data_IF_809479655165
#
_entry.id   IF_809479655165
#
_cell.length_a   1.000
_cell.length_b   1.000
_cell.length_c   1.000
_cell.angle_alpha   90.00
_cell.angle_beta   90.00
_cell.angle_gamma   90.00
#
_symmetry.space_group_name_H-M   'P 1'
#
loop_
_entity.id
_entity.type
_entity.pdbx_description
1 polymer ?
#
# COMPACT_ATOMS: atom_id res chain seq x y z
N UNK A 1 10.09 10.53 39.55
CA UNK A 1 9.23 9.89 39.40
C UNK A 1 7.62 10.70 39.73
N UNK A 2 7.47 11.25 39.28
CA UNK A 2 6.13 12.16 39.90
C UNK A 2 4.61 11.51 39.98
N UNK A 3 4.40 11.32 41.28
CA UNK A 3 2.96 11.25 42.01
C UNK A 3 2.03 10.65 41.18
N UNK A 4 1.97 10.84 40.20
CA UNK A 4 0.66 11.28 39.13
C UNK A 4 1.11 10.39 38.12
N UNK A 5 1.89 9.61 37.11
CA UNK A 5 2.20 8.75 35.49
C UNK A 5 0.59 8.36 35.24
N UNK A 6 0.01 8.81 34.78
CA UNK A 6 -1.28 8.87 34.02
C UNK A 6 -1.29 7.67 33.76
N UNK A 7 -0.17 7.72 32.63
CA UNK A 7 0.16 6.60 31.49
C UNK A 7 1.03 5.12 32.06
N UNK A 8 0.70 4.04 32.04
CA UNK A 8 2.04 3.14 32.54
C UNK A 8 2.28 2.15 31.28
N UNK A 9 1.42 2.39 30.18
CA UNK A 9 2.01 1.81 28.69
C UNK A 9 1.58 2.63 27.57
N UNK A 10 1.90 2.16 26.69
CA UNK A 10 0.78 2.35 25.11
C UNK A 10 -0.43 2.97 25.38
N UNK A 11 -0.84 3.95 24.64
CA UNK A 11 -1.87 4.34 24.46
C UNK A 11 -2.41 4.58 23.18
N UNK A 12 -3.38 4.20 22.50
CA UNK A 12 -3.61 4.21 20.84
C UNK A 12 -4.73 5.13 20.79
N UNK A 13 -4.86 6.22 20.64
CA UNK A 13 -5.33 7.35 20.12
C UNK A 13 -5.72 7.13 18.73
N UNK A 14 -5.30 6.81 17.70
CA UNK A 14 -6.05 5.79 16.13
C UNK A 14 -5.16 4.70 16.04
N UNK A 15 -6.50 3.94 15.84
CA UNK A 15 -6.00 2.53 15.45
C UNK A 15 -6.66 1.94 14.18
N UNK A 16 -7.52 3.14 13.53
CA UNK A 16 -7.94 2.26 12.31
C UNK A 16 -6.89 2.15 10.85
N UNK A 17 -7.60 1.16 10.26
CA UNK A 17 -6.30 0.83 8.85
C UNK A 17 -7.01 1.24 7.66
N UNK A 18 -6.61 1.87 7.01
CA UNK A 18 -6.89 2.26 5.52
C UNK A 18 -6.67 0.80 4.68
N UNK A 19 -5.46 0.19 5.36
CA UNK A 19 -5.71 -1.12 4.31
C UNK A 19 -6.49 -2.33 4.58
N UNK A 20 -7.40 -1.97 5.79
CA UNK A 20 -8.25 -2.86 6.08
C UNK A 20 -9.93 -2.50 5.01
N UNK A 21 -9.89 -1.45 4.93
CA UNK A 21 -11.07 -0.99 4.10
C UNK A 21 -10.55 -0.72 2.79
N UNK A 22 -9.35 -0.97 1.89
CA UNK A 22 -8.89 -1.16 0.88
C UNK A 22 -9.05 -2.74 0.82
N UNK A 23 -9.15 -3.63 1.93
CA UNK A 23 -9.04 -5.45 1.59
C UNK A 23 -10.80 -5.23 1.35
N UNK A 24 -11.54 -4.61 2.34
CA UNK A 24 -13.11 -5.21 2.11
C UNK A 24 -13.59 -4.52 0.57
N UNK A 25 -12.90 -3.48 0.29
CA UNK A 25 -13.54 -2.81 -0.92
C UNK A 25 -12.85 -4.13 -2.42
N UNK A 26 -11.71 -4.30 -2.23
CA UNK A 26 -11.27 -5.64 -3.19
C UNK A 26 -12.26 -6.31 -3.46
N UNK A 27 -12.25 -7.10 -1.52
CA UNK A 27 -13.04 -8.33 -1.75
C UNK A 27 -14.53 -8.32 -2.32
N UNK A 28 -15.24 -7.32 -2.32
CA UNK A 28 -16.26 -6.93 -2.70
C UNK A 28 -16.48 -6.90 -4.22
N UNK A 29 -15.40 -6.59 -5.08
CA UNK A 29 -15.51 -6.26 -6.86
C UNK A 29 -15.79 -8.07 -7.31
N UNK A 30 -16.67 -8.00 -8.10
CA UNK A 30 -17.42 -8.91 -8.68
C UNK A 30 -17.24 -8.94 -10.05
N UNK A 31 -16.62 -9.86 -10.55
CA UNK A 31 -16.28 -9.81 -12.45
C UNK A 31 -16.07 -11.72 -12.09
N UNK A 32 -16.31 -12.06 -13.65
CA UNK A 32 -16.09 -13.19 -14.03
C UNK A 32 -15.17 -13.71 -14.79
N UNK A 33 -14.26 -12.43 -15.51
CA UNK A 33 -13.10 -11.91 -16.16
C UNK A 33 -12.26 -12.79 -15.13
N UNK A 34 -11.01 -13.74 -15.42
CA UNK A 34 -10.34 -14.99 -14.86
C UNK A 34 -8.69 -13.89 -14.60
N UNK A 35 -8.70 -12.77 -15.68
CA UNK A 35 -7.37 -12.28 -15.64
C UNK A 35 -7.59 -11.00 -14.56
N UNK A 36 -8.55 -10.32 -14.75
CA UNK A 36 -8.85 -9.12 -13.69
C UNK A 36 -9.08 -10.32 -12.38
N UNK A 37 -10.08 -11.36 -12.06
CA UNK A 37 -9.84 -12.18 -11.26
C UNK A 37 -8.76 -12.24 -10.30
N UNK A 38 -7.64 -12.83 -10.90
CA UNK A 38 -5.88 -12.71 -11.12
C UNK A 38 -5.50 -11.77 -10.39
N UNK A 39 -5.37 -10.42 -10.77
CA UNK A 39 -4.73 -9.22 -10.27
C UNK A 39 -5.69 -8.73 -9.00
N UNK A 40 -6.81 -9.10 -8.67
CA UNK A 40 -7.50 -8.62 -8.05
C UNK A 40 -6.79 -9.34 -6.66
N UNK A 41 -6.83 -10.86 -6.86
CA UNK A 41 -6.66 -11.68 -5.65
C UNK A 41 -5.21 -11.52 -5.73
N UNK A 42 -3.92 -11.08 -6.43
CA UNK A 42 -2.73 -10.89 -5.53
C UNK A 42 -2.87 -9.50 -5.14
N UNK A 43 -3.42 -8.68 -5.38
CA UNK A 43 -3.33 -7.10 -4.67
C UNK A 43 -4.22 -7.51 -3.08
N UNK A 44 -5.32 -8.49 -3.05
CA UNK A 44 -5.80 -9.45 -1.64
C UNK A 44 -4.21 -9.45 -0.66
N UNK A 45 -3.65 -10.59 -1.70
CA UNK A 45 -2.67 -11.02 -0.95
C UNK A 45 -1.31 -9.97 -0.35
N UNK A 46 -1.53 -9.16 -1.21
CA UNK A 46 -0.30 -7.96 -0.79
C UNK A 46 -0.95 -7.16 0.07
N UNK A 47 -2.40 -6.94 0.13
CA UNK A 47 -2.55 -6.25 1.40
C UNK A 47 -2.55 -7.23 2.84
N UNK A 48 -3.53 -8.00 2.87
CA UNK A 48 -3.26 -9.19 3.66
C UNK A 48 -1.80 -9.50 4.46
N UNK A 49 -0.68 -9.60 3.21
CA UNK A 49 0.76 -9.03 3.82
C UNK A 49 0.77 -8.07 4.81
N UNK A 50 0.32 -6.94 4.53
CA UNK A 50 0.60 -5.72 4.80
C UNK A 50 -0.21 -5.57 5.74
N UNK A 51 -1.28 -5.36 6.60
CA UNK A 51 -1.90 -5.61 7.47
C UNK A 51 -1.51 -6.90 8.87
N UNK A 52 -1.20 -7.71 8.08
CA UNK A 52 -0.37 -8.70 9.40
C UNK A 52 0.86 -8.18 9.83
N UNK A 53 1.68 -7.48 8.64
CA UNK A 53 2.94 -6.60 9.42
C UNK A 53 2.64 -5.85 10.44
N UNK A 54 1.45 -4.99 10.42
CA UNK A 54 1.31 -3.67 10.80
C UNK A 54 0.61 -4.54 12.41
N UNK A 55 -0.16 -5.74 12.52
CA UNK A 55 -0.59 -6.35 13.32
C UNK A 55 0.58 -6.59 14.14
N UNK A 56 1.35 -7.02 13.78
CA UNK A 56 2.88 -7.70 14.44
C UNK A 56 3.18 -6.61 15.00
N UNK A 57 3.47 -5.10 14.31
CA UNK A 57 4.05 -4.11 15.02
C UNK A 57 2.96 -3.44 16.36
N UNK A 58 1.76 -3.89 16.21
CA UNK A 58 0.50 -3.12 16.85
C UNK A 58 1.03 -3.98 18.55
N UNK A 59 1.10 -5.52 17.99
CA UNK A 59 1.48 -6.36 18.99
C UNK A 59 2.76 -6.00 19.72
N UNK A 60 3.79 -6.05 19.35
CA UNK A 60 5.00 -5.65 20.03
C UNK A 60 4.71 -4.34 20.59
N UNK A 61 4.62 -3.39 20.21
CA UNK A 61 3.82 -1.99 21.11
C UNK A 61 2.91 -2.64 22.45
N UNK A 62 1.79 -2.72 22.14
CA UNK A 62 1.12 -3.30 23.43
C UNK A 62 1.68 -3.66 24.47
N UNK A 63 2.33 -4.64 24.17
CA UNK A 63 3.52 -5.53 25.46
C UNK A 63 4.90 -4.92 25.60
N UNK A 64 5.05 -3.75 25.24
CA UNK A 64 6.00 -3.03 25.44
C UNK A 64 6.31 -2.40 26.70
N UNK A 65 4.96 -2.31 27.42
CA UNK A 65 5.27 -1.30 28.72
C UNK A 65 5.59 -0.07 28.54
N UNK A 66 6.40 0.28 27.61
CA UNK A 66 6.66 1.72 27.45
C UNK A 66 5.51 2.72 27.79
N UNK A 67 5.39 3.73 28.36
CA UNK A 67 4.84 5.10 28.59
C UNK A 67 5.11 5.83 26.83
N UNK A 68 3.66 5.90 26.47
CA UNK A 68 4.03 6.66 24.92
C UNK A 68 2.23 6.95 24.45
N UNK A 69 2.29 7.70 23.24
CA UNK A 69 0.98 7.75 22.80
C UNK A 69 1.07 6.77 21.15
N UNK A 70 0.55 6.11 20.52
CA UNK A 70 0.85 5.64 19.16
C UNK A 70 -0.58 6.19 18.76
N UNK A 71 0.33 6.43 17.22
CA UNK A 71 -0.99 7.04 16.47
C UNK A 71 -0.74 5.88 14.77
N UNK A 72 -1.50 5.09 14.88
CA UNK A 72 -1.40 3.94 13.46
C UNK A 72 -2.24 4.63 12.65
N UNK A 73 -1.39 4.51 11.04
CA UNK A 73 -2.28 4.58 9.70
C UNK A 73 -2.51 6.57 9.91
N UNK A 74 -1.10 7.13 9.22
CA UNK A 74 -1.39 8.76 9.52
C UNK A 74 -1.43 8.97 7.83
N UNK A 75 -2.22 9.71 7.73
CA UNK A 75 -1.80 10.26 6.21
C UNK A 75 -1.75 11.25 6.36
N UNK A 76 -1.01 12.52 6.05
CA UNK A 76 -0.59 13.72 6.48
C UNK A 76 -0.87 14.27 4.82
N UNK A 77 -1.04 15.48 4.48
CA UNK A 77 -1.04 16.70 3.25
C UNK A 77 -0.14 17.73 3.98
N UNK A 78 0.36 18.49 3.19
CA UNK A 78 0.77 19.81 3.49
C UNK A 78 1.58 20.34 1.75
N UNK A 79 1.52 21.43 1.65
CA UNK A 79 2.03 22.29 -0.08
C UNK A 79 1.67 20.93 -0.88
N UNK A 80 1.24 20.18 -1.34
CA UNK A 80 0.99 19.31 -2.36
C UNK A 80 1.79 18.34 -2.11
N UNK A 81 2.35 18.34 -1.23
CA UNK A 81 3.12 16.57 -0.86
C UNK A 81 2.51 15.93 0.05
N UNK A 82 2.34 14.40 0.35
CA UNK A 82 1.80 13.71 1.17
C UNK A 82 2.59 12.61 1.65
N UNK A 83 2.67 12.14 3.07
CA UNK A 83 2.83 10.79 3.73
C UNK A 83 2.16 10.12 4.37
N UNK A 84 1.66 9.05 3.73
CA UNK A 84 1.50 7.58 4.83
C UNK A 84 1.88 7.16 5.47
N UNK A 85 1.67 7.77 7.11
CA UNK A 85 2.97 6.90 8.13
C UNK A 85 2.22 5.83 8.68
N UNK A 86 3.07 4.54 8.98
CA UNK A 86 2.18 3.23 9.20
C UNK A 86 1.99 3.55 11.00
N UNK A 87 3.19 4.11 11.76
CA UNK A 87 2.87 4.48 12.95
C UNK A 87 4.01 5.52 13.08
N UNK A 88 3.05 6.48 14.35
CA UNK A 88 4.07 7.53 14.98
C UNK A 88 4.44 7.48 16.48
N UNK A 89 5.21 7.27 16.84
CA UNK A 89 4.91 6.95 18.69
C UNK A 89 5.45 8.27 18.95
N UNK A 90 4.74 8.71 20.23
CA UNK A 90 5.05 10.29 20.87
C UNK A 90 5.90 9.46 22.37
N UNK A 91 6.64 9.20 22.83
CA UNK A 91 7.47 9.26 24.19
C UNK A 91 8.08 10.41 25.17
N UNK A 92 8.02 10.24 26.34
CA UNK A 92 8.87 11.09 27.08
C UNK A 92 10.32 11.66 26.47
N UNK A 93 10.70 11.05 25.85
CA UNK A 93 12.24 11.12 25.18
C UNK A 93 11.91 11.54 23.61
N UNK A 94 11.43 11.23 22.53
CA UNK A 94 11.71 10.96 21.57
C UNK A 94 10.52 10.66 20.44
N UNK A 95 10.30 11.32 19.58
CA UNK A 95 9.00 10.82 18.54
C UNK A 95 9.58 9.85 17.45
N UNK A 96 9.06 8.80 17.37
CA UNK A 96 9.39 7.72 16.58
C UNK A 96 8.36 7.89 15.17
N UNK A 97 8.76 8.04 13.97
CA UNK A 97 8.33 7.65 12.82
C UNK A 97 8.44 5.84 12.10
N UNK A 98 7.52 5.39 12.40
CA UNK A 98 7.95 3.83 11.89
C UNK A 98 7.40 3.42 10.29
N UNK A 99 8.31 2.97 9.61
CA UNK A 99 7.87 2.08 8.59
C UNK A 99 7.31 0.43 8.64
N UNK A 100 6.52 0.01 8.10
CA UNK A 100 6.40 -1.41 8.19
C UNK A 100 6.48 -1.70 7.16
N UNK A 101 7.49 -3.13 6.81
CA UNK A 101 7.80 -3.62 6.15
C UNK A 101 7.70 -5.40 6.20
N UNK A 102 6.49 -5.96 6.35
CA UNK A 102 6.35 -7.76 5.91
C UNK A 102 6.76 -8.29 4.72
N UNK A 103 8.36 -8.31 4.35
CA UNK A 103 8.79 -8.72 3.33
C UNK A 103 8.86 -9.96 3.19
N UNK A 104 8.74 -10.83 2.22
CA UNK A 104 9.02 -12.38 2.30
C UNK A 104 10.41 -11.98 1.63
N UNK A 105 11.38 -13.31 2.22
CA UNK A 105 12.38 -13.53 1.97
C UNK A 105 13.46 -13.24 3.13
N UNK A 106 14.84 -12.89 2.10
CA UNK A 106 15.58 -12.36 3.10
C UNK A 106 16.54 -11.33 2.23
N UNK A 107 16.28 -10.31 3.86
CA UNK A 107 16.73 -8.30 3.03
C UNK A 107 18.18 -8.49 3.32
N UNK A 108 19.49 -7.66 2.32
CA UNK A 108 20.90 -7.22 2.27
C UNK A 108 20.74 -6.18 1.96
N UNK A 109 21.10 -5.10 2.70
CA UNK A 109 21.41 -3.90 2.48
C UNK A 109 22.80 -3.58 2.17
N UNK A 110 23.23 -3.29 0.74
CA UNK A 110 24.85 -3.30 0.78
C UNK A 110 25.39 -2.00 0.82
N UNK A 111 26.80 -1.78 1.00
CA UNK A 111 27.48 -0.84 1.11
C UNK A 111 26.62 0.63 0.26
N UNK A 112 26.58 0.82 -0.22
CA UNK A 112 25.90 1.52 -1.05
C UNK A 112 24.18 2.19 -0.30
N UNK A 113 23.92 1.29 0.42
CA UNK A 113 22.14 1.25 0.69
C UNK A 113 21.23 1.20 -0.22
N UNK A 114 21.66 0.22 -1.01
CA UNK A 114 20.76 -0.66 -1.70
C UNK A 114 19.86 -1.64 -0.94
N UNK A 115 18.65 -1.84 -1.02
CA UNK A 115 18.44 -2.95 -0.27
C UNK A 115 17.70 -3.83 -1.62
N UNK A 116 18.42 -5.09 -0.92
CA UNK A 116 18.47 -6.22 -1.96
C UNK A 116 17.65 -7.65 -0.86
N UNK A 117 16.22 -7.72 -2.17
CA UNK A 117 15.71 -9.10 -1.43
C UNK A 117 16.02 -10.36 -2.14
N UNK A 118 15.99 -11.34 -1.49
CA UNK A 118 16.58 -12.76 -2.18
C UNK A 118 15.41 -13.68 -1.17
N UNK A 119 14.13 -13.90 -2.60
CA UNK A 119 13.60 -15.26 -2.47
C UNK A 119 13.94 -16.39 -3.21
N UNK A 120 13.53 -17.64 -2.23
CA UNK A 120 13.50 -18.99 -2.91
C UNK A 120 12.05 -19.09 -4.27
N UNK A 121 13.00 -19.39 -5.04
CA UNK A 121 12.15 -19.49 -6.37
C UNK A 121 12.35 -20.88 -7.13
N UNK A 122 11.12 -22.00 -6.85
CA UNK A 122 11.45 -23.10 -7.31
C UNK A 122 12.69 -23.77 -7.04
N UNK A 123 13.27 -24.32 -7.24
CA UNK A 123 14.79 -24.89 -7.02
C UNK A 123 15.85 -23.88 -6.72
N UNK A 124 15.74 -22.67 -7.27
CA UNK A 124 17.13 -21.54 -7.05
C UNK A 124 16.44 -20.35 -6.51
N UNK A 125 17.38 -19.23 -6.55
CA UNK A 125 16.75 -18.10 -5.63
C UNK A 125 16.83 -16.81 -6.51
N UNK A 126 16.03 -16.35 -6.42
CA UNK A 126 15.69 -14.67 -7.04
C UNK A 126 16.02 -13.77 -6.50
N UNK A 127 17.14 -12.90 -6.95
CA UNK A 127 17.44 -11.38 -6.29
C UNK A 127 17.13 -10.10 -6.92
N UNK A 128 16.33 -9.51 -6.22
CA UNK A 128 15.66 -8.08 -6.69
C UNK A 128 15.74 -7.38 -5.86
N UNK A 129 16.31 -5.88 -6.25
CA UNK A 129 16.26 -4.73 -5.75
C UNK A 129 14.81 -4.20 -5.26
N UNK A 130 14.71 -3.42 -4.21
CA UNK A 130 13.41 -3.17 -3.99
C UNK A 130 13.77 -1.54 -3.60
N UNK A 131 12.77 -0.85 -3.42
CA UNK A 131 13.10 0.59 -3.16
C UNK A 131 13.35 0.61 -1.94
N UNK A 132 14.34 1.71 -1.21
CA UNK A 132 14.71 1.67 0.24
C UNK A 132 13.19 2.45 0.52
N UNK A 133 13.13 1.55 2.03
CA UNK A 133 12.15 2.31 3.18
C UNK A 133 13.08 3.05 4.22
N UNK A 134 14.10 3.15 4.12
CA UNK A 134 14.67 4.18 4.85
C UNK A 134 14.39 5.36 3.99
N UNK A 135 14.71 5.59 2.72
CA UNK A 135 14.29 6.15 1.69
C UNK A 135 13.10 6.96 2.04
N UNK A 136 11.79 6.14 1.92
CA UNK A 136 10.90 6.59 1.72
C UNK A 136 10.48 6.50 3.20
N UNK A 137 10.61 5.94 4.58
CA UNK A 137 10.20 6.93 5.83
C UNK A 137 11.21 8.41 5.80
N UNK A 138 12.16 8.19 4.93
CA UNK A 138 13.01 9.86 5.61
C UNK A 138 12.11 11.05 4.75
N UNK A 139 11.41 10.90 4.01
CA UNK A 139 10.81 11.43 3.26
C UNK A 139 9.46 12.01 3.99
N UNK A 140 8.82 10.69 4.13
CA UNK A 140 7.56 11.14 5.84
C UNK A 140 8.68 12.02 6.28
N UNK A 141 9.30 11.60 6.94
CA UNK A 141 10.08 12.92 8.24
C UNK A 141 10.47 13.87 7.80
N UNK A 142 10.86 14.12 6.55
CA UNK A 142 11.17 15.62 6.03
C UNK A 142 9.90 16.58 6.34
N UNK A 143 8.94 15.55 5.43
CA UNK A 143 7.43 16.58 5.40
C UNK A 143 7.22 17.13 7.09
N UNK A 144 7.25 15.67 8.04
CA UNK A 144 6.96 16.64 9.14
C UNK A 144 7.71 17.82 9.61
N UNK A 145 9.01 17.28 9.51
CA UNK A 145 9.83 18.88 9.52
C UNK A 145 9.44 19.88 9.34
N UNK A 146 9.50 19.95 7.84
CA UNK A 146 8.61 21.09 7.11
C UNK A 146 7.27 21.97 8.35
N UNK A 147 6.77 21.06 8.17
CA UNK A 147 5.26 21.71 9.04
C UNK A 147 5.73 22.26 10.26
N UNK A 148 6.59 21.26 11.07
CA UNK A 148 6.59 21.83 11.99
C UNK A 148 7.82 23.35 12.52
N UNK A 149 8.88 23.27 11.50
CA UNK A 149 9.58 24.28 11.72
C UNK A 149 8.29 25.46 10.41
N UNK A 150 7.63 25.29 9.64
CA UNK A 150 6.63 26.48 8.97
C UNK A 150 5.75 27.03 10.34
N UNK A 151 5.52 26.33 11.30
CA UNK A 151 5.07 26.62 12.40
C UNK A 151 5.01 27.86 13.14
N UNK A 152 6.99 27.60 13.37
CA UNK A 152 7.35 28.53 14.04
C UNK A 152 7.09 30.31 13.42
N UNK A 153 6.39 31.21 14.42
CA UNK A 153 7.21 32.37 13.81
C UNK A 153 7.94 33.15 13.93
N UNK A 154 9.33 32.77 14.99
CA UNK A 154 10.32 33.75 15.50
C UNK A 154 11.44 32.68 14.40
N UNK A 155 12.07 33.23 13.39
CA UNK A 155 13.02 33.10 12.81
C UNK A 155 14.22 32.38 13.58
N UNK A 156 14.98 32.50 15.38
CA UNK A 156 15.70 31.82 15.85
C UNK A 156 14.71 30.31 16.29
N UNK A 157 13.64 30.81 16.33
CA UNK A 157 13.03 29.05 16.79
C UNK A 157 12.93 28.57 15.52
N UNK A 158 12.73 28.77 14.28
CA UNK A 158 12.95 28.01 13.08
C UNK A 158 14.17 27.54 13.00
N UNK A 159 14.86 28.32 13.40
CA UNK A 159 16.65 27.79 13.25
C UNK A 159 17.17 26.70 14.30
N UNK A 160 16.70 26.49 15.59
CA UNK A 160 16.58 25.55 16.46
C UNK A 160 15.72 24.71 16.36
N UNK A 161 14.46 24.70 16.23
CA UNK A 161 14.09 23.41 15.38
C UNK A 161 14.47 22.88 15.03
N UNK A 162 14.57 23.33 13.57
CA UNK A 162 14.90 22.85 12.40
C UNK A 162 16.99 21.84 12.26
N UNK A 163 17.49 22.65 13.24
CA UNK A 163 18.69 22.02 13.93
C UNK A 163 19.10 20.90 14.86
N UNK A 164 17.81 20.69 15.85
CA UNK A 164 17.72 19.68 16.48
C UNK A 164 16.66 18.88 16.24
N UNK A 165 15.87 18.89 15.03
CA UNK A 165 14.99 17.96 14.86
C UNK A 165 14.93 16.66 15.11
N UNK A 166 16.34 16.16 13.78
CA UNK A 166 16.60 14.47 14.11
C UNK A 166 17.52 14.06 14.81
N UNK A 167 17.84 14.87 16.00
CA UNK A 167 17.67 14.92 17.72
C UNK A 167 16.99 13.99 18.44
N UNK A 168 15.46 14.45 18.21
CA UNK A 168 14.05 15.00 18.99
C UNK A 168 13.09 13.99 18.30
N UNK A 169 13.37 13.37 16.53
CA UNK A 169 12.23 12.84 15.52
C UNK A 169 13.36 11.63 15.12
N UNK A 170 12.78 10.25 15.06
CA UNK A 170 13.43 9.00 14.99
C UNK A 170 12.84 8.50 14.02
N UNK A 171 13.69 8.32 12.82
CA UNK A 171 13.03 7.33 11.43
C UNK A 171 13.52 5.73 11.68
N UNK A 172 12.24 5.31 11.47
CA UNK A 172 12.66 3.55 12.11
C UNK A 172 11.68 2.47 10.87
N UNK A 173 12.68 1.28 10.24
CA UNK A 173 11.87 0.88 9.12
C UNK A 173 12.05 -0.66 10.52
N UNK A 174 10.71 -1.26 10.01
CA UNK A 174 10.77 -2.62 10.95
C UNK A 174 10.01 -3.41 10.09
N UNK A 175 11.31 -4.61 9.91
CA UNK A 175 11.02 -5.83 9.29
C UNK A 175 10.19 -6.66 10.22
N UNK A 176 8.78 -6.72 9.68
CA UNK A 176 7.81 -7.52 10.79
C UNK A 176 7.81 -8.98 10.56
N UNK A 177 8.20 -9.32 9.58
CA UNK A 177 8.44 -11.06 9.12
C UNK A 177 9.09 -11.77 9.78
N UNK A 178 8.85 -13.05 10.83
CA UNK A 178 9.98 -13.16 11.59
C UNK A 178 10.58 -14.32 10.85
N UNK A 179 10.98 -14.50 9.56
CA UNK A 179 11.50 -15.64 9.06
C UNK A 179 12.64 -14.18 8.55
N UNK A 180 12.33 -13.32 7.96
CA UNK A 180 13.60 -12.57 7.61
C UNK A 180 14.82 -12.57 8.03
N UNK A 181 15.71 -12.65 7.40
CA UNK A 181 17.25 -12.76 7.51
C UNK A 181 17.65 -11.48 6.95
N UNK A 182 18.32 -10.26 7.99
CA UNK A 182 18.58 -9.67 7.63
C UNK A 182 19.96 -9.48 7.38
N UNK A 183 20.58 -8.78 6.44
CA UNK A 183 22.18 -8.87 6.42
C UNK A 183 22.22 -7.16 6.51
N UNK A 184 23.24 -6.20 6.90
CA UNK A 184 23.15 -4.93 7.03
C UNK A 184 24.65 -5.29 7.31
N UNK A 185 25.40 -6.23 7.40
CA UNK A 185 27.02 -5.85 7.49
C UNK A 185 27.99 -4.64 7.01
N UNK A 186 27.97 -4.59 5.50
CA UNK A 186 28.42 -3.80 5.02
C UNK A 186 27.48 -2.27 4.48
N UNK A 187 26.09 -2.42 5.24
CA UNK A 187 25.64 -0.89 5.08
C UNK A 187 26.38 -0.13 6.16
N UNK A 188 26.09 1.25 6.12
CA UNK A 188 26.41 2.23 6.45
C UNK A 188 26.12 2.19 8.13
N UNK A 189 26.14 2.88 8.96
CA UNK A 189 26.12 2.87 10.22
C UNK A 189 24.56 3.85 10.45
N UNK A 190 24.24 4.87 9.70
CA UNK A 190 23.13 5.19 8.92
C UNK A 190 22.03 4.78 9.41
N UNK A 191 22.31 4.19 7.85
CA UNK A 191 20.97 2.98 7.46
C UNK A 191 20.95 1.71 8.34
N UNK A 192 22.09 1.02 8.70
CA UNK A 192 21.73 0.25 9.48
C UNK A 192 20.73 0.41 11.30
N UNK A 193 21.25 1.70 11.43
CA UNK A 193 20.87 1.76 13.03
C UNK A 193 19.25 2.49 12.67
N UNK A 194 18.73 2.20 11.69
CA UNK A 194 17.12 2.36 11.39
C UNK A 194 16.36 1.22 11.15
N UNK A 195 16.90 0.40 10.66
CA UNK A 195 16.21 -0.92 10.23
C UNK A 195 16.75 -2.12 11.28
N UNK A 196 15.67 -2.82 11.65
CA UNK A 196 15.50 -3.57 12.87
C UNK A 196 14.22 -4.21 12.43
N UNK A 197 14.42 -5.35 13.21
CA UNK A 197 13.28 -6.45 13.62
C UNK A 197 11.90 -6.05 14.35
N UNK A 198 10.84 -6.76 14.16
CA UNK A 198 9.46 -6.57 14.93
C UNK A 198 9.81 -6.76 16.46
N UNK A 199 10.65 -7.77 16.69
CA UNK A 199 10.93 -8.63 17.62
C UNK A 199 12.04 -7.79 18.35
N UNK A 200 12.82 -7.08 18.46
CA UNK A 200 13.79 -5.69 18.95
C UNK A 200 13.25 -4.29 19.17
N UNK A 201 12.02 -3.99 18.39
CA UNK A 201 11.14 -3.08 18.82
C UNK A 201 11.47 -2.53 20.10
N UNK A 202 10.84 -2.95 21.05
CA UNK A 202 10.88 -2.51 22.25
C UNK A 202 12.06 -2.09 22.74
N UNK A 203 13.45 -3.15 22.66
CA UNK A 203 14.39 -2.56 23.02
C UNK A 203 15.00 -1.77 22.22
N UNK A 204 14.95 -1.25 21.31
CA UNK A 204 15.11 -0.29 20.30
C UNK A 204 14.91 0.88 20.93
N UNK A 205 13.18 0.93 21.18
CA UNK A 205 12.67 2.39 22.03
C UNK A 205 13.42 2.68 22.72
N UNK A 206 13.34 1.35 23.95
CA UNK A 206 14.27 1.88 25.35
C UNK A 206 15.55 2.19 25.17
N UNK A 207 16.43 2.04 24.35
CA UNK A 207 17.79 2.01 24.10
C UNK A 207 17.89 3.87 22.88
N UNK A 208 17.56 4.05 22.52
CA UNK A 208 17.23 5.47 22.02
C UNK A 208 16.73 6.53 22.59
N UNK A 209 15.43 6.12 23.59
CA UNK A 209 15.09 7.00 24.99
C UNK A 209 15.83 7.29 26.02
N UNK A 210 16.68 6.13 26.16
CA UNK A 210 17.97 6.41 27.22
C UNK A 210 16.86 6.75 28.66
N UNK A 211 17.58 7.36 29.22
CA UNK A 211 16.80 8.05 30.83
C UNK A 211 16.15 8.91 30.69
N UNK A 212 17.04 10.00 29.40
CA UNK A 212 16.15 11.29 29.34
C UNK A 212 15.18 11.25 29.72
N UNK A 213 13.89 12.41 30.48
CA UNK A 213 12.74 12.67 30.08
C UNK A 213 12.88 14.07 30.19
N UNK A 214 12.31 14.37 28.54
CA UNK A 214 12.36 15.73 28.37
C UNK A 214 10.89 16.40 27.90
N UNK A 215 9.91 15.31 28.09
CA UNK A 215 8.64 15.83 28.43
C UNK A 215 7.50 15.36 29.27
N UNK A 216 7.01 16.30 29.89
CA UNK A 216 5.69 15.01 30.66
C UNK A 216 4.95 14.67 29.87
N UNK A 217 3.67 14.21 30.36
CA UNK A 217 3.00 12.97 29.77
C UNK A 217 1.70 14.74 29.29
N UNK A 218 1.21 15.55 29.68
CA UNK A 218 0.74 16.43 28.96
C UNK A 218 1.15 17.20 27.63
N UNK A 219 2.43 17.23 28.02
CA UNK A 219 3.35 17.38 26.66
C UNK A 219 3.35 16.50 25.76
N UNK A 220 3.15 15.15 25.71
CA UNK A 220 3.20 13.88 25.07
C UNK A 220 1.93 14.22 24.42
N UNK A 221 0.69 14.29 25.31
CA UNK A 221 -0.45 14.26 24.63
C UNK A 221 -0.90 15.36 24.00
N UNK A 222 -0.15 16.70 24.23
CA UNK A 222 -0.18 17.80 23.38
C UNK A 222 0.66 17.49 21.80
N UNK A 223 1.34 16.65 22.02
CA UNK A 223 1.89 16.31 20.15
C UNK A 223 1.39 15.51 19.60
N UNK A 224 0.65 14.15 20.52
CA UNK A 224 -0.31 13.22 20.00
C UNK A 224 -1.25 13.38 19.04
N UNK A 225 -2.30 14.88 20.02
CA UNK A 225 -3.42 15.13 19.30
C UNK A 225 -2.82 16.37 18.32
N UNK A 226 -1.46 17.06 18.57
CA UNK A 226 -1.14 17.83 17.22
C UNK A 226 -1.10 16.64 15.95
N UNK A 227 -0.25 15.94 15.91
CA UNK A 227 0.09 14.97 15.11
C UNK A 227 -1.51 14.37 14.49
N UNK A 228 -2.11 14.21 15.46
CA UNK A 228 -3.49 13.61 15.20
C UNK A 228 -4.34 14.91 14.01
N UNK A 229 -4.29 16.16 14.71
CA UNK A 229 -5.31 16.78 13.68
C UNK A 229 -4.51 17.00 12.28
N UNK A 230 -3.62 16.49 11.92
CA UNK A 230 -3.00 16.41 10.58
C UNK A 230 -3.27 15.30 10.11
N UNK A 231 -4.15 14.57 10.88
CA UNK A 231 -4.43 13.41 9.93
C UNK A 231 -5.84 13.77 8.87
N UNK A 232 -5.57 13.33 7.84
CA UNK A 232 -6.68 14.00 6.85
C UNK A 232 -7.00 12.10 6.10
N UNK A 233 -8.56 12.13 6.01
CA UNK A 233 -8.61 10.80 5.28
C UNK A 233 -8.35 10.41 3.98
N UNK A 234 -7.84 8.98 3.79
CA UNK A 234 -7.27 9.00 2.47
C UNK A 234 -8.55 8.41 1.76
N UNK A 235 -8.94 9.36 0.50
CA UNK A 235 -10.37 9.54 -0.37
C UNK A 235 -9.84 8.24 -1.64
N UNK A 236 -8.67 8.49 -1.78
CA UNK A 236 -7.97 7.38 -3.00
C UNK A 236 -8.92 6.48 -2.92
N UNK A 237 -9.86 6.30 -4.31
CA UNK A 237 -10.01 4.93 -4.55
C UNK A 237 -9.04 3.71 -5.09
N UNK A 238 -9.10 2.75 -4.45
CA UNK A 238 -7.90 1.74 -4.77
C UNK A 238 -8.27 0.93 -5.70
N UNK A 239 -9.92 0.95 -6.33
CA UNK A 239 -10.74 -0.14 -6.92
C UNK A 239 -11.18 0.37 -8.05
N UNK A 240 -10.99 1.56 -8.20
CA UNK A 240 -11.88 2.28 -9.65
C UNK A 240 -11.09 1.64 -10.90
N UNK A 241 -9.41 1.50 -10.79
CA UNK A 241 -8.74 0.84 -11.82
C UNK A 241 -9.65 -0.48 -12.30
N UNK A 242 -10.20 -1.50 -11.27
CA UNK A 242 -10.33 -2.63 -11.59
C UNK A 242 -12.35 -2.11 -12.48
N UNK A 243 -12.92 -1.29 -12.05
CA UNK A 243 -14.01 -0.73 -12.40
C UNK A 243 -13.85 -0.40 -13.87
N UNK A 244 -12.96 0.01 -14.35
CA UNK A 244 -12.45 0.87 -15.67
C UNK A 244 -12.06 -0.74 -16.27
N UNK A 245 -11.33 -1.45 -16.06
CA UNK A 245 -10.61 -2.88 -16.16
C UNK A 245 -12.08 -3.82 -16.73
N UNK A 246 -13.02 -4.02 -15.94
CA UNK A 246 -14.32 -4.78 -16.32
C UNK A 246 -14.94 -3.73 -17.36
N UNK A 247 -15.34 -2.55 -17.27
CA UNK A 247 -16.02 -1.66 -18.15
C UNK A 247 -15.22 -1.93 -19.69
N UNK A 248 -14.14 -2.11 -19.81
CA UNK A 248 -13.68 -2.24 -20.64
C UNK A 248 -13.22 -3.30 -21.49
N UNK A 249 -12.88 -4.65 -20.51
CA UNK A 249 -13.52 -6.36 -20.61
C UNK A 249 -14.93 -6.24 -21.25
N UNK A 250 -15.84 -6.05 -20.62
CA UNK A 250 -17.01 -6.22 -20.85
C UNK A 250 -16.78 -5.69 -22.45
N UNK A 251 -17.59 -6.94 -23.51
CA UNK A 251 -17.98 -6.63 -24.90
C UNK A 251 -18.67 -5.55 -25.38
N UNK A 252 -18.48 -4.55 -25.78
CA UNK A 252 -19.09 -3.20 -26.15
C UNK A 252 -20.31 -3.62 -26.15
N UNK A 253 -21.27 -3.71 -25.86
CA UNK A 253 -23.01 -3.33 -26.24
C UNK A 253 -23.13 -2.79 -27.23
N UNK A 254 -23.06 -3.65 -28.58
CA UNK A 254 -23.06 -2.80 -29.55
C UNK A 254 -24.48 -3.04 -29.73
N UNK A 255 -25.26 -1.63 -29.72
CA UNK A 255 -26.56 -1.38 -29.84
C UNK A 255 -26.37 -1.30 -31.16
N UNK A 256 -26.51 -2.21 -32.35
CA UNK A 256 -26.98 -2.60 -33.49
C UNK A 256 -28.60 -1.69 -33.34
N UNK A 257 -28.24 -0.93 -34.28
CA UNK A 257 -29.82 -0.57 -35.04
C UNK A 257 -30.88 -1.50 -35.06
N UNK A 258 -32.08 -1.12 -34.68
CA UNK A 258 -32.79 -2.20 -35.20
C UNK A 258 -33.36 -2.25 -36.73
N UNK A 259 -32.41 -1.73 -37.66
CA UNK A 259 -32.50 -2.21 -39.20
C UNK A 259 -32.13 -3.07 -39.72
N UNK A 260 -33.15 -3.80 -39.95
CA UNK A 260 -32.77 -5.35 -40.07
C UNK A 260 -32.45 -6.12 -41.86
N UNK A 261 -31.68 -4.73 -42.93
CA UNK A 261 -31.41 -5.01 -44.23
C UNK A 261 -30.17 -4.01 -44.03
N UNK A 262 -29.36 -3.73 -43.68
CA UNK A 262 -27.85 -3.84 -43.35
C UNK A 262 -26.68 -4.69 -43.70
N UNK A 263 -26.28 -5.06 -44.35
CA UNK A 263 -25.68 -6.10 -44.45
C UNK A 263 -24.05 -5.77 -43.55
N UNK A 264 -23.59 -6.42 -42.08
CA UNK A 264 -22.72 -5.83 -41.21
C UNK A 264 -21.44 -6.02 -41.67
N UNK A 265 -20.34 -5.00 -41.28
CA UNK A 265 -19.17 -5.19 -41.71
C UNK A 265 -18.07 -5.94 -40.80
N UNK A 266 -17.07 -6.96 -41.64
CA UNK A 266 -16.39 -7.33 -40.44
C UNK A 266 -15.39 -6.94 -39.52
N UNK A 267 -15.71 -6.63 -37.97
CA UNK A 267 -14.59 -5.67 -37.17
C UNK A 267 -13.74 -5.36 -37.22
N UNK A 268 -12.75 -7.02 -37.93
CA UNK A 268 -11.36 -7.32 -37.56
C UNK A 268 -10.66 -7.01 -38.65
N UNK A 269 -11.61 -6.98 -39.99
CA UNK A 269 -11.13 -6.49 -41.63
C UNK A 269 -11.54 -5.58 -42.47
N UNK A 270 -13.11 -4.70 -41.55
CA UNK A 270 -13.96 -4.17 -42.49
C UNK A 270 -14.43 -4.68 -43.45
N UNK A 271 -14.14 -5.97 -44.18
CA UNK A 271 -14.31 -6.56 -45.52
C UNK A 271 -16.40 -6.66 -44.85
N UNK A 272 -17.02 -6.70 -45.87
CA UNK A 272 -18.33 -7.31 -45.86
C UNK A 272 -18.43 -8.57 -45.16
N UNK A 273 -19.82 -8.47 -44.77
CA UNK A 273 -20.06 -10.22 -43.89
C UNK A 273 -21.26 -10.71 -44.62
N UNK A 274 -21.05 -12.45 -44.55
CA UNK A 274 -22.03 -12.86 -45.51
C UNK A 274 -23.05 -14.26 -44.60
N UNK A 275 -23.95 -13.74 -44.74
CA UNK A 275 -25.22 -14.89 -44.12
C UNK A 275 -24.62 -16.31 -44.40
N UNK A 276 -23.91 -17.44 -43.23
CA UNK A 276 -23.90 -18.64 -43.49
C UNK A 276 -25.02 -19.75 -42.39
N UNK A 277 -25.22 -20.73 -42.52
CA UNK A 277 -25.51 -21.66 -41.56
C UNK A 277 -24.68 -22.56 -41.81
N UNK A 278 -24.74 -22.90 -40.23
CA UNK A 278 -23.48 -23.86 -39.57
C UNK A 278 -24.29 -25.44 -40.31
N UNK A 279 -22.99 -26.23 -40.94
CA UNK A 279 -23.24 -27.11 -41.48
C UNK A 279 -23.33 -28.45 -40.37
N UNK A 280 -22.39 -28.43 -39.39
CA UNK A 280 -22.01 -29.25 -38.46
C UNK A 280 -21.48 -28.67 -37.04
N UNK A 281 -21.64 -30.00 -36.22
CA UNK A 281 -21.40 -29.74 -34.57
C UNK A 281 -23.10 -28.97 -33.64
N UNK A 282 -22.71 -28.30 -32.64
CA UNK A 282 -23.84 -28.23 -31.60
C UNK A 282 -24.36 -26.75 -31.87
N UNK A 283 -24.09 -26.25 -32.82
CA UNK A 283 -24.99 -24.88 -33.87
C UNK A 283 -25.63 -25.28 -35.11
N UNK A 284 -25.51 -26.78 -35.58
CA UNK A 284 -25.53 -27.43 -36.93
C UNK A 284 -26.95 -26.56 -37.27
N UNK A 285 -27.48 -25.69 -38.06
CA UNK A 285 -29.18 -25.14 -38.71
C UNK A 285 -29.18 -23.90 -38.20
N UNK A 286 -28.04 -23.03 -37.34
CA UNK A 286 -27.97 -21.57 -36.83
C UNK A 286 -27.64 -20.96 -38.00
N UNK A 287 -28.29 -19.85 -38.12
CA UNK A 287 -27.51 -18.78 -38.85
C UNK A 287 -26.15 -17.48 -38.52
N UNK A 288 -25.49 -17.45 -39.31
CA UNK A 288 -24.41 -16.52 -38.14
C UNK A 288 -23.77 -15.76 -39.49
N UNK A 289 -23.34 -14.72 -39.69
CA UNK A 289 -22.11 -13.76 -40.07
C UNK A 289 -21.00 -14.20 -40.53
N UNK A 290 -20.50 -14.60 -41.66
CA UNK A 290 -19.01 -15.07 -41.36
C UNK A 290 -18.48 -13.98 -42.49
N UNK A 291 -17.30 -13.21 -42.17
CA UNK A 291 -16.23 -12.53 -43.30
C UNK A 291 -16.45 -13.15 -44.17
N UNK A 292 -16.60 -12.43 -45.31
CA UNK A 292 -16.13 -12.76 -46.89
C UNK A 292 -14.56 -12.92 -46.94
N UNK A 293 -13.90 -12.95 -46.12
CA UNK A 293 -12.13 -12.60 -46.32
C UNK A 293 -12.30 -13.72 -45.92
N UNK A 294 -12.76 -15.27 -45.52
CA UNK A 294 -12.49 -16.38 -45.37
C UNK A 294 -12.05 -17.03 -46.25
N UNK A 295 -10.60 -17.90 -46.43
CA UNK A 295 -10.28 -18.13 -45.10
C UNK A 295 -9.35 -17.10 -44.31
N UNK A 296 -8.83 -16.24 -44.80
CA UNK A 296 -7.87 -15.19 -44.40
C UNK A 296 -8.03 -14.11 -42.75
N UNK A 297 -9.52 -14.43 -43.56
CA UNK A 297 -10.52 -13.65 -42.30
C UNK A 297 -11.25 -14.82 -41.36
N UNK A 298 -11.16 -14.95 -40.02
CA UNK A 298 -12.24 -16.13 -39.36
C UNK A 298 -12.94 -15.60 -38.61
N UNK A 299 -13.53 -14.47 -38.43
CA UNK A 299 -14.63 -13.72 -37.79
C UNK A 299 -16.13 -14.15 -38.07
N UNK A 300 -16.74 -14.10 -37.49
CA UNK A 300 -18.06 -14.66 -37.02
C UNK A 300 -19.15 -13.57 -36.15
N UNK A 301 -19.91 -13.57 -36.29
CA UNK A 301 -21.06 -12.75 -35.55
C UNK A 301 -22.37 -13.69 -35.54
N UNK A 302 -22.54 -14.24 -34.22
CA UNK A 302 -23.85 -15.59 -34.12
C UNK A 302 -25.25 -14.36 -34.11
N UNK A 303 -26.16 -15.14 -35.28
CA UNK A 303 -27.44 -14.22 -35.45
C UNK A 303 -27.82 -15.12 -34.10
N UNK A 304 -28.26 -14.58 -33.09
CA UNK A 304 -29.55 -14.63 -32.61
C UNK A 304 -30.97 -15.09 -31.97
N UNK A 305 -30.96 -15.87 -32.92
CA UNK A 305 -32.53 -16.23 -32.93
C UNK A 305 -33.24 -15.40 -31.85
N UNK A 306 -34.31 -14.48 -32.03
CA UNK A 306 -34.75 -14.10 -31.34
C UNK A 306 -36.23 -15.22 -30.92
N UNK A 307 -36.60 -14.88 -29.40
CA UNK A 307 -37.80 -16.21 -29.20
C UNK A 307 -38.95 -15.86 -30.21
N UNK A 308 -39.46 -16.04 -30.68
CA UNK A 308 -40.81 -16.07 -30.90
C UNK A 308 -41.80 -16.49 -29.64
N UNK A 309 -43.02 -15.86 -29.62
CA UNK A 309 -43.38 -16.37 -28.32
C UNK A 309 -44.03 -17.82 -28.25
#
# INVERSE_FOLDING_TARGET
MGLFDRIKGPVFLKESNSLQRQLEALENIKTENEEICQLIQQDIRRLKYGIAGEEKIAFELKNSHIPMFVLHDLHIEYEGLSAQIDYLLVTRSRIFILECKNLYGNIEINSNGDFIRTVQYGRGYKKEGIYSPVTQNRRHLDLIKEIIVNRQTNILKKAAVSKFFYDNYKSVVVLANPNTVLNARYAKKEIKNQVIRADRLTEYIKSVNGSDVLINEDAMERYANFFLSLHKENETDYTARYADMIKNAEPAQETWPADTDSVPLCPKCGAVMVKRKAAKGAFAGNEFWGCSNYPRCRYIINISSGNKP
#
